data_IF_560447367960
#
_entry.id   IF_560447367960
#
_cell.length_a   1.000
_cell.length_b   1.000
_cell.length_c   1.000
_cell.angle_alpha   90.00
_cell.angle_beta   90.00
_cell.angle_gamma   90.00
#
_symmetry.space_group_name_H-M   'P 1'
#
loop_
_entity.id
_entity.type
_entity.pdbx_description
1 polymer ?
#
# COMPACT_ATOMS: atom_id res chain seq x y z
N UNK A 1 -4.08 -21.60 5.24
CA UNK A 1 -4.74 -21.06 4.59
C UNK A 1 -4.56 -19.35 4.89
N UNK A 2 -3.89 -18.66 4.43
CA UNK A 2 -4.02 -16.90 4.92
C UNK A 2 -5.31 -16.42 4.04
N UNK A 3 -6.74 -16.25 5.00
CA UNK A 3 -7.38 -15.82 4.78
C UNK A 3 -7.20 -13.76 4.26
N UNK A 4 -6.92 -13.79 3.39
CA UNK A 4 -7.09 -11.98 2.60
C UNK A 4 -8.13 -11.54 3.00
N UNK A 5 -8.10 -10.40 3.58
CA UNK A 5 -9.15 -9.18 3.51
C UNK A 5 -9.59 -8.79 2.68
N UNK A 6 -10.99 -9.63 1.96
CA UNK A 6 -11.32 -8.74 0.14
C UNK A 6 -11.10 -7.25 0.14
N UNK A 7 -11.66 -6.66 1.19
CA UNK A 7 -11.86 -5.21 1.23
C UNK A 7 -10.68 -4.44 1.05
N UNK A 8 -9.85 -5.08 1.89
CA UNK A 8 -8.27 -4.43 1.38
C UNK A 8 -7.70 -4.38 0.24
N UNK A 9 -7.90 -6.46 -0.13
CA UNK A 9 -7.29 -6.46 -1.03
C UNK A 9 -8.03 -6.15 -2.73
N UNK A 10 -9.41 -5.64 -2.76
CA UNK A 10 -10.11 -5.25 -3.21
C UNK A 10 -9.53 -3.62 -3.66
N UNK A 11 -9.29 -3.18 -2.70
CA UNK A 11 -9.22 -1.52 -2.81
C UNK A 11 -7.54 -1.45 -3.22
N UNK A 12 -6.40 -2.73 -3.01
CA UNK A 12 -5.27 -2.72 -3.82
C UNK A 12 -5.14 -3.10 -4.88
N UNK A 13 -6.01 -3.86 -5.16
CA UNK A 13 -6.73 -4.33 -6.65
C UNK A 13 -6.51 -2.89 -7.54
N UNK A 14 -7.68 -1.81 -7.21
CA UNK A 14 -8.02 -0.97 -7.69
C UNK A 14 -7.01 0.17 -7.65
N UNK A 15 -6.49 0.64 -6.31
CA UNK A 15 -4.92 1.42 -6.36
C UNK A 15 -3.78 0.76 -7.51
N UNK A 16 -3.49 -0.47 -7.72
CA UNK A 16 -2.99 -1.13 -8.75
C UNK A 16 -3.09 -0.90 -9.79
N UNK A 17 -4.58 -0.81 -10.56
CA UNK A 17 -4.88 -0.31 -11.87
C UNK A 17 -4.42 1.10 -11.84
N UNK A 18 -4.90 2.05 -11.44
CA UNK A 18 -4.43 3.71 -11.79
C UNK A 18 -3.42 3.65 -11.53
N UNK A 19 -2.48 2.90 -10.90
CA UNK A 19 -0.65 2.84 -10.08
C UNK A 19 -0.09 2.47 -11.21
N UNK A 20 -0.63 1.25 -12.01
CA UNK A 20 -0.10 1.18 -13.23
C UNK A 20 -0.53 1.39 -14.65
N UNK A 21 -1.64 2.05 -14.36
CA UNK A 21 -1.90 2.52 -15.85
C UNK A 21 -2.55 1.39 -16.94
N UNK A 22 -3.16 0.53 -16.21
CA UNK A 22 -3.93 -0.68 -16.91
C UNK A 22 -4.75 0.29 -17.78
N UNK A 23 -6.01 1.21 -17.81
CA UNK A 23 -6.54 1.84 -18.88
C UNK A 23 -5.76 2.46 -19.62
N UNK A 24 -4.18 2.97 -20.05
CA UNK A 24 -3.81 3.47 -20.93
C UNK A 24 -3.14 2.63 -22.15
N UNK A 25 -2.74 1.17 -21.38
CA UNK A 25 -2.20 0.35 -22.22
C UNK A 25 -2.50 -1.21 -21.88
N UNK A 26 -3.68 -1.44 -23.16
CA UNK A 26 -4.54 -2.46 -23.21
C UNK A 26 -3.94 -3.79 -23.08
N UNK A 27 -2.52 -3.93 -24.02
CA UNK A 27 -1.29 -5.13 -23.59
C UNK A 27 -1.31 -5.47 -22.15
N UNK A 28 -1.16 -4.56 -21.14
CA UNK A 28 -0.60 -4.41 -20.18
C UNK A 28 -1.82 -5.59 -19.11
N UNK A 29 -1.18 -7.01 -18.63
CA UNK A 29 -1.90 -7.73 -17.52
C UNK A 29 -2.44 -8.96 -18.87
N UNK A 30 -1.82 -9.02 -19.91
CA UNK A 30 -2.76 -9.49 -21.13
C UNK A 30 -1.22 -10.49 -21.96
N UNK A 31 -0.76 -9.69 -22.58
CA UNK A 31 0.74 -10.12 -23.41
C UNK A 31 1.79 -9.84 -22.48
N UNK A 32 1.77 -8.09 -21.91
CA UNK A 32 2.95 -8.56 -20.91
C UNK A 32 2.32 -8.17 -19.40
N UNK A 33 3.48 -8.46 -19.07
CA UNK A 33 2.88 -8.45 -17.03
C UNK A 33 3.06 -6.73 -16.81
N UNK A 34 2.23 -6.38 -15.27
CA UNK A 34 2.54 -5.52 -14.48
C UNK A 34 2.90 -6.16 -13.35
N UNK A 35 3.53 -5.08 -12.68
CA UNK A 35 4.82 -5.09 -11.67
C UNK A 35 3.86 -4.09 -10.59
N UNK A 36 3.41 -4.33 -9.12
CA UNK A 36 3.41 -3.17 -8.57
C UNK A 36 3.41 -3.13 -7.22
N UNK A 37 4.71 -1.96 -6.80
CA UNK A 37 5.33 -2.40 -5.78
C UNK A 37 5.07 -1.80 -4.89
N UNK A 38 4.47 -2.31 -3.56
CA UNK A 38 3.78 -2.14 -2.23
C UNK A 38 5.06 -1.85 -1.42
N UNK A 39 4.93 -0.57 -0.60
CA UNK A 39 5.87 -0.43 0.60
C UNK A 39 4.81 -0.72 1.43
N UNK A 40 5.31 -1.07 2.70
CA UNK A 40 4.54 -1.54 3.94
C UNK A 40 5.74 -1.20 5.20
N UNK A 41 4.98 -0.68 5.89
CA UNK A 41 5.64 -0.60 7.57
C UNK A 41 4.52 -0.57 8.72
N UNK A 42 5.45 -0.45 9.66
CA UNK A 42 4.33 -0.77 11.11
C UNK A 42 4.82 0.69 11.58
N UNK A 43 3.86 1.13 11.69
CA UNK A 43 3.11 2.59 12.25
C UNK A 43 2.17 2.18 13.19
N UNK A 44 2.29 3.35 14.81
CA UNK A 44 1.52 3.19 15.46
C UNK A 44 -0.08 2.90 15.43
N UNK A 45 -0.74 1.99 16.41
CA UNK A 45 -1.91 1.69 16.04
C UNK A 45 -2.61 3.23 16.62
N UNK A 46 -2.33 3.82 17.44
CA UNK A 46 -2.94 5.22 17.78
C UNK A 46 -2.28 6.75 17.01
N UNK A 47 -2.77 7.38 16.16
CA UNK A 47 -2.51 7.99 15.89
C UNK A 47 -1.50 9.25 17.24
N UNK A 48 -1.59 9.34 18.21
CA UNK A 48 -1.51 10.38 19.05
C UNK A 48 -0.35 10.16 19.35
N UNK A 49 0.27 8.50 19.34
CA UNK A 49 1.53 7.68 19.61
C UNK A 49 2.57 8.30 18.24
N UNK A 50 2.04 8.14 17.03
CA UNK A 50 2.38 8.55 15.91
C UNK A 50 2.89 10.06 16.11
N UNK A 51 2.38 10.84 16.57
CA UNK A 51 1.92 12.36 16.75
C UNK A 51 3.43 12.93 17.75
N UNK A 52 2.94 11.91 18.80
CA UNK A 52 3.91 11.97 19.90
C UNK A 52 5.76 11.75 19.21
N UNK A 53 5.89 10.45 18.41
CA UNK A 53 7.07 10.43 17.62
C UNK A 53 7.63 11.27 16.72
N UNK A 54 6.57 11.73 15.66
CA UNK A 54 6.86 12.35 14.92
C UNK A 54 7.82 13.89 14.77
N UNK A 55 7.08 14.51 16.11
CA UNK A 55 7.02 15.91 16.43
C UNK A 55 8.37 16.19 17.25
N UNK A 56 8.22 15.04 18.86
CA UNK A 56 9.13 14.78 19.69
C UNK A 56 9.88 14.05 20.44
N UNK A 57 9.90 12.96 19.44
CA UNK A 57 10.48 11.98 19.92
C UNK A 57 10.68 11.31 21.33
N UNK A 58 9.44 11.13 21.89
CA UNK A 58 8.59 10.16 22.84
C UNK A 58 7.83 9.32 22.27
N UNK A 59 8.04 8.17 22.78
CA UNK A 59 7.37 6.91 22.99
C UNK A 59 6.49 7.09 23.48
N UNK A 60 5.12 6.32 23.84
CA UNK A 60 4.07 6.97 24.98
C UNK A 60 4.57 5.47 25.56
N UNK A 61 4.95 5.05 26.70
CA UNK A 61 5.70 3.57 27.33
C UNK A 61 6.61 2.37 26.30
N UNK A 62 6.89 1.50 27.26
CA UNK A 62 7.77 0.47 26.99
C UNK A 62 7.96 -0.97 25.79
N UNK A 63 6.15 -0.83 25.68
CA UNK A 63 6.04 -1.84 24.19
C UNK A 63 4.84 -0.90 23.50
N UNK A 64 4.88 -0.27 22.16
CA UNK A 64 4.15 0.08 21.59
C UNK A 64 3.44 -0.53 20.22
N UNK A 65 1.98 -0.63 20.64
CA UNK A 65 1.10 -1.95 19.72
C UNK A 65 1.62 -1.07 17.58
N UNK A 66 1.80 -1.56 17.22
CA UNK A 66 1.82 -0.61 16.16
C UNK A 66 0.92 -1.56 15.11
N UNK A 67 0.73 -1.22 13.25
CA UNK A 67 -0.08 -1.54 12.41
C UNK A 67 0.30 -1.73 11.21
N UNK A 68 0.10 -2.96 10.58
CA UNK A 68 0.65 -2.55 8.71
C UNK A 68 0.47 -1.28 8.43
N UNK A 69 1.01 -0.51 8.00
CA UNK A 69 0.47 0.35 6.57
C UNK A 69 1.28 0.41 5.34
N UNK A 70 0.44 0.71 4.37
CA UNK A 70 0.95 0.67 3.34
C UNK A 70 1.30 2.10 2.32
N UNK A 71 2.55 2.61 2.60
CA UNK A 71 3.24 3.70 2.23
C UNK A 71 2.82 3.72 0.89
N UNK A 72 3.17 3.13 0.09
CA UNK A 72 3.31 3.73 -1.23
C UNK A 72 2.69 2.54 -2.30
N UNK A 73 2.14 2.47 -3.02
CA UNK A 73 2.35 1.67 -4.91
C UNK A 73 2.55 2.28 -5.83
N UNK A 74 3.81 1.92 -6.24
CA UNK A 74 4.58 1.97 -7.59
C UNK A 74 4.67 0.78 -8.16
N UNK A 75 4.85 1.47 -9.81
CA UNK A 75 4.84 0.69 -11.18
C UNK A 75 6.09 0.17 -11.07
N UNK A 76 6.27 -0.77 -11.27
CA UNK A 76 8.11 -1.42 -11.45
C UNK A 76 8.86 -0.53 -12.52
N UNK A 77 7.89 0.08 -13.80
CA UNK A 77 8.66 0.65 -14.58
C UNK A 77 8.41 2.41 -14.39
N UNK A 78 8.76 2.84 -13.20
CA UNK A 78 9.29 4.03 -12.35
C UNK A 78 10.57 4.29 -12.65
N UNK A 79 11.21 5.39 -12.95
CA UNK A 79 12.86 5.40 -12.85
C UNK A 79 13.90 4.77 -12.31
N UNK A 80 12.95 4.70 -11.02
CA UNK A 80 13.57 3.77 -9.82
C UNK A 80 14.33 2.20 -9.96
N UNK A 81 13.28 1.36 -10.81
CA UNK A 81 12.78 -0.05 -11.07
C UNK A 81 13.23 -0.31 -13.21
N UNK A 82 14.16 0.51 -13.25
CA UNK A 82 14.64 -0.26 -14.68
C UNK A 82 14.64 -1.47 -15.12
N UNK A 83 14.95 -2.65 -14.30
CA UNK A 83 16.08 -3.51 -14.19
C UNK A 83 14.42 -4.77 -14.84
N UNK A 84 14.82 -5.49 -16.30
CA UNK A 84 13.79 -6.51 -16.56
C UNK A 84 13.35 -7.32 -15.13
N UNK A 85 12.27 -7.93 -15.20
CA UNK A 85 11.90 -8.67 -14.54
C UNK A 85 12.53 -9.63 -14.37
N UNK A 86 12.92 -10.66 -13.29
CA UNK A 86 13.60 -12.16 -13.43
C UNK A 86 13.14 -13.16 -13.93
N UNK A 87 13.63 -14.11 -14.24
CA UNK A 87 12.78 -15.47 -15.15
C UNK A 87 12.01 -15.50 -14.10
N UNK A 88 12.57 -15.76 -13.26
CA UNK A 88 11.58 -16.79 -12.35
C UNK A 88 10.22 -15.70 -11.60
N UNK A 89 10.25 -14.56 -11.68
CA UNK A 89 8.86 -13.83 -11.68
C UNK A 89 8.36 -13.70 -13.07
N UNK A 90 8.53 -13.62 -14.55
CA UNK A 90 8.06 -14.14 -15.08
C UNK A 90 7.54 -15.20 -15.38
N UNK A 91 8.10 -16.45 -15.15
CA UNK A 91 7.37 -17.18 -14.47
C UNK A 91 6.10 -17.61 -14.04
N UNK A 92 6.36 -17.03 -12.59
CA UNK A 92 4.88 -17.10 -11.76
C UNK A 92 3.99 -16.14 -12.49
N UNK A 93 3.87 -15.21 -13.52
CA UNK A 93 3.23 -14.59 -13.97
C UNK A 93 2.95 -15.13 -14.89
N UNK A 94 3.73 -16.47 -15.79
CA UNK A 94 2.93 -17.14 -16.67
C UNK A 94 1.97 -18.62 -16.26
N UNK A 95 2.48 -18.50 -15.31
CA UNK A 95 1.64 -19.85 -14.36
C UNK A 95 0.28 -18.99 -13.98
N UNK A 96 0.32 -18.00 -13.16
CA UNK A 96 -0.93 -17.57 -12.85
C UNK A 96 -1.89 -17.13 -14.02
N UNK A 97 -1.10 -16.63 -15.14
CA UNK A 97 -2.26 -16.23 -16.37
C UNK A 97 -2.80 -17.18 -16.76
N UNK A 98 -2.02 -18.41 -17.61
CA UNK A 98 -2.38 -19.88 -17.53
C UNK A 98 -3.63 -20.44 -16.91
N UNK A 99 -3.18 -20.01 -15.07
CA UNK A 99 -4.74 -20.85 -14.30
C UNK A 99 -5.84 -19.97 -14.43
N UNK A 100 -5.63 -18.64 -14.51
CA UNK A 100 -6.62 -17.62 -14.70
C UNK A 100 -7.29 -17.45 -16.03
N UNK A 101 -6.64 -17.72 -17.24
CA UNK A 101 -7.26 -18.83 -18.44
C UNK A 101 -7.93 -19.59 -18.04
N UNK A 102 -7.70 -20.98 -17.39
CA UNK A 102 -8.33 -22.05 -17.46
C UNK A 102 -9.39 -21.84 -16.43
N UNK A 103 -9.38 -21.44 -15.47
CA UNK A 103 -10.63 -21.00 -14.88
C UNK A 103 -11.84 -19.78 -15.38
N UNK A 104 -11.39 -19.65 -16.78
CA UNK A 104 -12.38 -19.19 -17.59
C UNK A 104 -12.24 -17.52 -17.36
N UNK A 105 -11.01 -16.79 -16.79
CA UNK A 105 -10.98 -15.38 -16.38
C UNK A 105 -10.06 -15.04 -17.34
N UNK A 106 -9.75 -15.29 -18.81
CA UNK A 106 -9.37 -14.92 -20.02
C UNK A 106 -9.06 -13.54 -20.46
N UNK A 107 -10.37 -13.09 -19.79
CA UNK A 107 -10.11 -11.48 -20.74
C UNK A 107 -10.20 -10.47 -18.97
N UNK A 108 -9.63 -11.12 -17.74
CA UNK A 108 -9.07 -10.38 -16.32
C UNK A 108 -8.05 -9.90 -16.79
N UNK A 109 -7.54 -8.76 -16.22
CA UNK A 109 -5.59 -8.81 -16.59
C UNK A 109 -5.04 -9.51 -15.13
N UNK A 110 -3.87 -10.05 -15.39
CA UNK A 110 -3.30 -10.96 -14.18
C UNK A 110 -1.77 -9.92 -14.19
N UNK A 111 -1.51 -9.34 -13.47
CA UNK A 111 -0.03 -8.99 -12.93
C UNK A 111 1.08 -9.78 -11.89
N UNK A 112 1.46 -8.42 -11.56
CA UNK A 112 2.23 -9.42 -9.87
C UNK A 112 2.07 -8.20 -8.65
N UNK A 113 1.92 -8.29 -7.60
CA UNK A 113 2.40 -7.53 -6.91
C UNK A 113 3.65 -8.02 -5.83
N UNK A 114 4.41 -6.87 -5.68
CA UNK A 114 5.67 -7.36 -4.50
C UNK A 114 5.82 -6.12 -3.61
N UNK A 115 5.05 -7.01 -2.36
CA UNK A 115 5.21 -6.53 -1.17
C UNK A 115 7.10 -6.00 -0.15
N UNK A 116 7.24 -5.19 0.06
CA UNK A 116 8.71 -4.79 0.31
C UNK A 116 8.21 -3.73 1.65
N UNK A 117 9.28 -4.33 2.68
CA UNK A 117 9.67 -3.91 4.00
C UNK A 117 10.18 -2.71 3.72
N UNK A 118 9.66 -0.73 4.35
CA UNK A 118 10.34 -0.08 4.80
C UNK A 118 10.78 0.05 5.95
N UNK A 119 11.82 -1.38 6.49
CA UNK A 119 12.72 -0.83 7.70
C UNK A 119 13.84 -0.50 7.92
N UNK A 120 14.93 -0.78 6.65
CA UNK A 120 15.71 0.14 6.88
C UNK A 120 16.18 0.09 5.05
N UNK A 121 18.01 0.17 4.69
CA UNK A 121 18.19 0.75 3.20
C UNK A 121 18.88 -0.61 3.16
N UNK A 122 19.33 -1.45 3.98
CA UNK A 122 19.47 -2.81 4.03
C UNK A 122 18.45 -3.94 4.09
N UNK A 123 16.98 -3.40 4.84
CA UNK A 123 16.38 -4.60 4.41
C UNK A 123 15.63 -4.95 3.00
N UNK A 124 16.16 -4.20 2.09
CA UNK A 124 15.63 -4.42 0.54
C UNK A 124 16.05 -5.73 -0.09
N UNK A 125 16.07 -6.81 1.06
CA UNK A 125 15.93 -8.31 0.59
C UNK A 125 14.68 -9.06 1.52
N UNK A 126 14.22 -8.77 1.64
CA UNK A 126 13.21 -9.26 2.28
C UNK A 126 11.80 -8.41 1.75
N UNK A 127 11.35 -8.99 0.34
CA UNK A 127 10.22 -8.76 0.03
C UNK A 127 9.33 -10.11 -0.54
N UNK A 128 7.78 -10.01 -0.85
CA UNK A 128 7.37 -11.47 -1.03
C UNK A 128 6.42 -11.15 -2.54
N UNK A 129 6.93 -11.67 -3.56
CA UNK A 129 5.93 -11.21 -4.85
C UNK A 129 5.30 -12.47 -4.54
N UNK A 130 3.68 -11.90 -5.31
CA UNK A 130 2.65 -12.75 -5.25
C UNK A 130 1.92 -12.58 -6.54
N UNK A 131 0.76 -13.02 -6.89
CA UNK A 131 0.14 -13.15 -8.45
C UNK A 131 -0.77 -11.71 -7.79
N UNK A 132 -1.51 -10.96 -9.00
CA UNK A 132 -2.49 -10.21 -8.38
C UNK A 132 -3.37 -10.44 -9.71
N UNK A 133 -4.33 -11.20 -9.70
CA UNK A 133 -5.54 -11.00 -10.83
C UNK A 133 -6.74 -9.88 -10.49
N UNK A 134 -6.86 -8.98 -11.52
CA UNK A 134 -7.77 -8.22 -11.49
C UNK A 134 -9.08 -8.50 -12.47
N UNK A 135 -9.80 -8.94 -11.69
CA UNK A 135 -11.17 -8.72 -12.00
C UNK A 135 -12.27 -7.97 -12.66
N UNK A 136 -13.24 -8.01 -13.97
CA UNK A 136 -13.69 -7.41 -14.54
C UNK A 136 -14.21 -6.20 -13.36
N UNK A 137 -14.93 -6.78 -12.39
CA UNK A 137 -15.65 -5.68 -11.08
C UNK A 137 -14.55 -4.70 -10.52
N UNK A 138 -13.43 -5.45 -10.26
CA UNK A 138 -12.38 -4.36 -10.27
C UNK A 138 -11.98 -3.13 -11.01
N UNK A 139 -12.16 -3.28 -12.07
CA UNK A 139 -12.10 -2.40 -13.62
C UNK A 139 -13.33 -1.61 -13.55
N UNK A 140 -14.18 -2.19 -13.44
CA UNK A 140 -15.44 -1.80 -13.11
C UNK A 140 -16.01 -0.17 -12.40
N UNK A 141 -15.24 -0.43 -11.19
CA UNK A 141 -15.24 0.14 -10.14
C UNK A 141 -13.95 1.13 -9.92
N UNK A 142 -12.80 0.84 -10.51
CA UNK A 142 -11.85 1.86 -11.16
C UNK A 142 -12.04 2.77 -12.04
N UNK A 143 -13.69 2.28 -13.00
CA UNK A 143 -13.84 3.18 -14.43
C UNK A 143 -14.67 4.14 -13.61
N UNK A 144 -15.34 3.63 -13.02
CA UNK A 144 -16.35 4.78 -12.42
C UNK A 144 -16.29 6.06 -11.70
N UNK A 145 -14.42 5.21 -10.63
CA UNK A 145 -14.32 6.36 -10.44
C UNK A 145 -14.90 7.14 -8.92
N UNK A 146 -16.17 6.47 -8.44
CA UNK A 146 -16.89 7.22 -7.53
C UNK A 146 -15.64 7.81 -6.31
N UNK A 147 -15.83 8.81 -5.65
CA UNK A 147 -15.17 9.64 -4.74
C UNK A 147 -15.19 8.60 -3.35
N UNK A 148 -14.06 8.67 -2.57
CA UNK A 148 -14.33 8.69 -1.66
C UNK A 148 -14.73 9.31 -0.73
N UNK A 149 -15.57 9.21 0.52
CA UNK A 149 -16.36 10.39 1.04
C UNK A 149 -16.03 10.35 2.26
N UNK A 150 -15.36 10.83 3.15
CA UNK A 150 -15.05 11.08 4.67
C UNK A 150 -15.45 11.92 5.28
N UNK A 151 -15.38 11.82 6.67
CA UNK A 151 -15.35 13.05 7.56
C UNK A 151 -14.31 13.06 8.09
N UNK A 152 -13.56 14.44 8.43
CA UNK A 152 -12.76 14.93 8.82
C UNK A 152 -12.98 14.71 10.53
N UNK A 153 -12.05 13.74 11.55
CA UNK A 153 -12.21 13.72 12.73
C UNK A 153 -11.96 14.79 13.80
N UNK A 154 -11.17 16.21 13.52
CA UNK A 154 -10.87 17.15 13.86
C UNK A 154 -12.36 18.02 13.71
N UNK A 155 -12.45 18.54 11.87
CA UNK A 155 -13.31 19.54 12.14
C UNK A 155 -14.47 19.08 11.77
N UNK A 156 -14.75 18.09 11.55
CA UNK A 156 -16.22 17.32 11.21
C UNK A 156 -16.36 18.23 9.48
N UNK A 157 -15.64 18.43 8.60
CA UNK A 157 -15.49 18.68 7.47
C UNK A 157 -15.91 17.77 6.53
N UNK A 158 -17.11 17.50 5.93
CA UNK A 158 -16.97 16.27 4.39
C UNK A 158 -15.40 16.74 3.67
N UNK A 159 -15.01 14.84 3.59
CA UNK A 159 -14.07 15.32 2.63
C UNK A 159 -14.78 14.50 1.36
N UNK A 160 -14.33 15.13 0.31
CA UNK A 160 -14.36 14.50 -1.08
C UNK A 160 -13.29 14.05 -1.98
N UNK A 161 -12.47 12.72 -1.39
CA UNK A 161 -11.56 12.48 -2.51
C UNK A 161 -11.59 11.94 -4.10
N UNK A 162 -11.08 12.02 -4.98
CA UNK A 162 -11.17 11.66 -6.14
C UNK A 162 -11.05 10.35 -6.03
N UNK A 163 -11.35 9.21 -6.53
CA UNK A 163 -10.63 7.74 -6.55
C UNK A 163 -9.81 7.88 -7.56
N UNK A 164 -8.05 7.38 -6.89
CA UNK A 164 -6.85 7.66 -6.73
C UNK A 164 -6.40 6.13 -6.56
N UNK A 165 -4.89 5.77 -6.83
CA UNK A 165 -3.97 5.19 -6.30
C UNK A 165 -3.94 5.31 -4.69
N UNK A 166 -3.46 6.97 -4.82
CA UNK A 166 -3.61 7.65 -3.48
C UNK A 166 -4.70 6.89 -1.95
N UNK A 167 -6.04 7.25 -2.60
CA UNK A 167 -7.17 7.39 -1.78
C UNK A 167 -7.24 6.02 -1.40
N UNK A 168 -6.99 4.61 -2.59
CA UNK A 168 -7.28 3.35 -2.29
C UNK A 168 -6.56 3.09 -1.27
N UNK A 169 -5.14 3.52 -1.30
CA UNK A 169 -4.30 3.06 -0.31
C UNK A 169 -5.02 3.96 1.14
N UNK A 170 -4.89 5.33 1.35
CA UNK A 170 -5.67 5.79 2.38
C UNK A 170 -6.62 5.02 2.97
N UNK A 171 -7.79 4.93 2.14
CA UNK A 171 -8.82 4.21 2.52
C UNK A 171 -7.86 2.49 3.15
N UNK A 172 -7.33 1.76 2.87
CA UNK A 172 -6.59 0.46 3.16
C UNK A 172 -6.51 1.02 4.38
N UNK A 173 -5.45 1.80 4.93
CA UNK A 173 -5.16 2.20 6.13
C UNK A 173 -5.83 2.66 7.14
N UNK A 174 -6.72 3.25 6.81
CA UNK A 174 -7.86 3.85 7.64
C UNK A 174 -8.87 2.18 7.89
N UNK A 175 -8.97 1.80 7.61
CA UNK A 175 -9.54 0.23 7.27
C UNK A 175 -8.60 -0.61 8.57
N UNK A 176 -7.96 -0.85 8.59
CA UNK A 176 -6.40 -1.27 9.34
C UNK A 176 -6.51 -0.65 10.26
N UNK A 177 -6.32 0.55 10.96
CA UNK A 177 -6.52 0.92 11.93
C UNK A 177 -8.11 1.40 12.76
N UNK A 178 -8.85 1.24 12.19
CA UNK A 178 -10.12 0.84 12.97
C UNK A 178 -10.47 -0.11 13.53
N UNK A 179 -9.44 -1.36 12.44
CA UNK A 179 -9.98 -2.87 13.14
C UNK A 179 -8.88 -2.58 14.98
N UNK A 180 -9.92 -2.23 15.63
CA UNK A 180 -9.03 -2.26 17.45
C UNK A 180 -9.13 -3.66 17.89
N UNK A 181 -9.61 -4.30 17.14
CA UNK A 181 -9.71 -5.84 17.59
C UNK A 181 -8.91 -6.67 17.20
N UNK A 182 -8.04 -6.28 16.25
CA UNK A 182 -7.25 -7.12 15.27
C UNK A 182 -8.13 -8.55 14.85
N UNK A 183 -9.01 -8.29 14.41
CA UNK A 183 -9.61 -9.54 13.44
C UNK A 183 -9.36 -9.32 12.03
N UNK A 184 -8.32 -8.59 11.71
CA UNK A 184 -7.60 -8.32 10.29
C UNK A 184 -5.89 -9.04 10.35
N UNK A 185 -5.48 -9.32 12.00
CA UNK A 185 -4.16 -10.03 12.19
C UNK A 185 -2.72 -9.11 11.62
N UNK A 186 -3.16 -7.82 11.49
CA UNK A 186 -2.08 -6.85 11.23
C UNK A 186 -1.57 -5.57 12.20
N UNK A 187 -1.78 -6.16 13.35
CA UNK A 187 -1.29 -5.14 14.66
C UNK A 187 -0.13 -6.45 14.40
N UNK A 188 0.96 -5.88 15.61
CA UNK A 188 2.31 -6.66 16.52
C UNK A 188 3.08 -5.30 16.87
N UNK A 189 3.74 -5.84 17.82
CA UNK A 189 4.90 -4.59 18.63
C UNK A 189 5.42 -4.02 17.58
N UNK A 190 6.48 -2.91 17.64
CA UNK A 190 6.65 -2.06 17.04
C UNK A 190 8.47 -2.23 17.37
N UNK A 191 9.38 -2.43 16.37
CA UNK A 191 10.95 -2.16 16.80
C UNK A 191 11.25 -1.18 17.04
N UNK A 192 12.48 -1.04 17.14
CA UNK A 192 13.29 0.40 17.58
C UNK A 192 13.49 0.81 15.79
N UNK A 193 13.45 0.21 14.72
CA UNK A 193 13.90 0.30 13.45
C UNK A 193 12.54 1.10 13.20
N UNK A 194 10.92 0.74 13.25
CA UNK A 194 10.35 0.71 13.16
C UNK A 194 9.93 2.28 13.67
N UNK A 195 9.89 2.22 14.70
CA UNK A 195 9.72 4.04 15.28
C UNK A 195 11.01 5.08 14.68
N UNK A 196 12.27 4.47 14.68
CA UNK A 196 13.44 5.49 14.47
C UNK A 196 13.16 6.13 12.89
N UNK A 197 12.15 4.94 12.00
CA UNK A 197 11.72 5.65 10.86
C UNK A 197 11.01 6.84 10.52
N UNK A 198 10.09 6.90 11.68
CA UNK A 198 8.53 8.27 12.25
C UNK A 198 9.56 8.90 12.81
N UNK A 199 10.81 8.86 13.58
CA UNK A 199 11.57 9.81 14.37
C UNK A 199 12.44 10.65 13.48
N UNK A 200 13.14 10.15 12.24
CA UNK A 200 14.00 10.65 11.29
C UNK A 200 13.30 11.05 10.83
N UNK A 201 11.70 10.58 9.63
CA UNK A 201 10.82 11.55 9.32
C UNK A 201 10.68 13.13 9.76
N UNK A 202 10.38 12.91 11.49
CA UNK A 202 9.89 14.32 12.20
C UNK A 202 11.16 15.15 12.09
N UNK A 203 12.55 14.75 12.16
CA UNK A 203 13.50 15.27 12.61
C UNK A 203 13.94 15.71 10.50
N UNK A 204 13.29 15.54 9.73
CA UNK A 204 13.44 16.17 8.65
C UNK A 204 14.90 15.52 7.77
N UNK A 205 14.58 14.41 8.17
CA UNK A 205 15.84 13.39 7.55
C UNK A 205 15.30 12.51 6.35
N UNK A 206 16.48 12.58 5.18
CA UNK A 206 16.20 12.03 4.00
C UNK A 206 16.18 10.44 3.58
N UNK A 207 16.68 9.70 4.82
CA UNK A 207 16.77 8.16 4.92
C UNK A 207 15.20 8.05 3.72
N UNK A 208 15.85 6.49 3.03
CA UNK A 208 14.58 6.20 2.36
C UNK A 208 13.20 5.99 3.27
N UNK A 209 13.22 5.41 4.65
CA UNK A 209 11.80 5.44 4.95
C UNK A 209 11.42 6.51 5.17
N UNK A 210 12.14 7.52 6.00
CA UNK A 210 11.79 8.77 6.43
C UNK A 210 10.94 9.61 4.76
N UNK A 211 11.84 9.69 3.87
CA UNK A 211 11.07 10.30 2.48
C UNK A 211 9.87 9.36 2.58
N UNK A 212 9.83 8.30 2.51
CA UNK A 212 8.43 7.36 1.63
C UNK A 212 7.46 8.01 3.13
N UNK A 213 7.95 7.90 3.96
CA UNK A 213 6.65 8.46 4.87
C UNK A 213 6.57 9.81 4.90
N UNK A 214 7.25 10.66 4.73
CA UNK A 214 7.09 12.34 4.35
C UNK A 214 6.25 12.02 3.22
N UNK A 215 6.05 11.77 2.05
CA UNK A 215 5.64 11.38 1.03
C UNK A 215 3.72 11.05 1.21
N UNK A 216 4.18 9.82 2.10
CA UNK A 216 2.58 9.65 2.49
C UNK A 216 1.94 10.35 3.48
N UNK A 217 2.63 11.00 4.62
CA UNK A 217 1.94 12.43 4.84
C UNK A 217 1.56 13.20 4.21
N UNK A 218 2.11 13.58 3.08
CA UNK A 218 1.33 14.55 2.25
C UNK A 218 0.65 14.34 1.33
N UNK A 219 0.01 12.96 1.19
CA UNK A 219 -0.80 12.83 0.35
C UNK A 219 -2.32 12.16 1.00
N UNK A 220 -2.07 11.85 2.25
CA UNK A 220 -2.93 11.18 3.03
C UNK A 220 -3.78 12.34 3.99
N UNK A 221 -5.70 12.24 3.62
CA UNK A 221 -5.76 13.24 4.72
C UNK A 221 -5.53 13.27 6.27
N UNK A 222 -5.56 12.17 6.40
CA UNK A 222 -5.28 11.97 8.24
C UNK A 222 -4.06 12.90 8.34
N UNK A 223 -3.32 13.17 7.73
CA UNK A 223 -2.18 13.94 8.59
C UNK A 223 -2.31 14.99 8.08
N UNK A 224 -3.30 15.89 7.32
CA UNK A 224 -3.15 17.34 6.64
C UNK A 224 -3.47 18.44 7.71
N UNK A 225 -3.53 18.11 9.06
CA UNK A 225 -3.67 19.07 10.33
C UNK A 225 -2.46 19.26 10.37
N UNK A 226 -0.97 18.22 10.46
CA UNK A 226 -0.20 17.74 11.27
C UNK A 226 1.40 18.50 9.97
N UNK A 227 0.60 18.38 8.77
CA UNK A 227 1.91 18.85 7.74
C UNK A 227 1.45 20.28 7.19
#
# INVERSE_FOLDING_TARGET
MITINPVIFGHLKVGAIFACGLFDNPRIGFDTPFLARVEIAIEPSDILDFVGLYFNDKAVGEKLQGMVQINAITPWKSPSMQAPLTPKRLNLWHEARARCNAEGFAKDPVGLVEFVGCRSEHDAGNSMTTELHIPDIALAIARRREPFVGVSAVTGALIKQPMSAAACLEFVNLHIRADKQNQLHLRTGMTEQDLEAIRAAGRGEDALPARILKEKMQREHLYADFV
#
